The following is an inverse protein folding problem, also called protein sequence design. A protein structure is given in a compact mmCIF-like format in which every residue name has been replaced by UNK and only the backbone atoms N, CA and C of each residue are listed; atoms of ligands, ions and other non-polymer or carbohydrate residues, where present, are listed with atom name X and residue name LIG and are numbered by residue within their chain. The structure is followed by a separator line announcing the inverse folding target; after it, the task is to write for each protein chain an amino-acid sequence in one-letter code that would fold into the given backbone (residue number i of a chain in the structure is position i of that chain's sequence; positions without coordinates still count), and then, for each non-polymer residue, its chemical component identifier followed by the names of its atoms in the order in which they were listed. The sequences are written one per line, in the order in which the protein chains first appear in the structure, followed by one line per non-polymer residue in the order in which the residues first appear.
data_IF_642312979144
#
_entry.id   IF_642312979144
#
_cell.length_a   1.000
_cell.length_b   1.000
_cell.length_c   1.000
_cell.angle_alpha   90.00
_cell.angle_beta   90.00
_cell.angle_gamma   90.00
#
_symmetry.space_group_name_H-M   'P 1'
#
loop_
_entity.id
_entity.type
_entity.pdbx_description
1 polymer ?
#
# COMPACT_ATOMS: atom_id res chain seq x y z
N UNK A 1 17.67 48.54 -24.38
CA UNK A 1 17.87 47.96 -22.71
C UNK A 1 16.43 47.64 -22.19
N UNK A 2 16.73 46.44 -22.43
CA UNK A 2 15.06 45.41 -22.50
C UNK A 2 15.24 44.31 -21.14
N UNK A 3 15.06 44.63 -20.12
CA UNK A 3 14.97 43.40 -19.48
C UNK A 3 14.57 42.35 -19.37
N UNK A 4 14.22 40.94 -19.66
CA UNK A 4 13.78 40.27 -19.87
C UNK A 4 13.78 39.24 -18.35
N UNK A 5 12.34 40.06 -17.70
CA UNK A 5 11.88 39.12 -16.58
C UNK A 5 11.34 37.46 -17.35
N UNK A 6 12.01 36.74 -16.69
CA UNK A 6 11.82 35.20 -16.59
C UNK A 6 11.45 35.26 -15.31
N UNK A 7 9.88 34.78 -15.44
CA UNK A 7 9.20 34.82 -13.81
C UNK A 7 9.03 32.62 -14.13
N UNK A 8 10.07 32.40 -13.01
CA UNK A 8 10.32 31.27 -12.65
C UNK A 8 8.83 30.52 -12.51
N UNK A 9 8.23 29.80 -13.22
CA UNK A 9 6.85 28.87 -12.59
C UNK A 9 7.38 27.66 -11.81
N UNK A 10 7.44 27.93 -11.33
CA UNK A 10 7.69 26.40 -9.99
C UNK A 10 6.39 26.37 -10.51
N UNK A 11 5.88 25.39 -10.76
CA UNK A 11 4.65 24.79 -11.05
C UNK A 11 4.67 23.60 -9.53
N UNK A 12 4.47 24.29 -8.65
CA UNK A 12 3.91 23.67 -7.23
C UNK A 12 3.06 22.21 -7.72
N UNK A 13 3.87 21.12 -8.32
CA UNK A 13 3.30 19.87 -7.93
C UNK A 13 2.72 19.70 -7.14
N UNK A 14 1.66 19.83 -6.69
CA UNK A 14 0.89 19.29 -5.51
C UNK A 14 1.47 18.59 -4.40
N UNK A 15 2.15 18.64 -3.23
CA UNK A 15 2.66 17.81 -2.59
C UNK A 15 1.55 16.81 -2.05
N UNK A 16 1.12 15.77 -2.21
CA UNK A 16 0.33 15.07 -1.39
C UNK A 16 0.70 15.30 0.21
N UNK A 17 0.06 15.96 0.82
CA UNK A 17 0.22 15.71 2.63
C UNK A 17 0.86 14.37 3.13
N UNK A 18 2.12 14.30 3.40
CA UNK A 18 3.08 13.18 4.22
C UNK A 18 2.28 13.59 5.33
N UNK A 19 2.03 12.09 5.67
CA UNK A 19 0.94 11.66 6.63
C UNK A 19 1.96 11.31 7.86
N UNK A 20 1.76 11.20 9.02
CA UNK A 20 2.09 11.59 10.46
C UNK A 20 3.87 12.03 10.08
N UNK A 21 4.04 13.13 9.72
CA UNK A 21 5.23 13.36 9.37
C UNK A 21 4.97 14.97 10.19
N UNK A 22 6.28 15.16 10.69
CA UNK A 22 6.31 16.45 11.68
C UNK A 22 6.79 17.78 11.21
N UNK A 23 5.65 18.28 10.84
CA UNK A 23 6.12 19.94 10.53
C UNK A 23 7.10 20.83 11.36
N UNK A 24 8.82 21.15 10.77
CA UNK A 24 9.00 21.90 11.16
C UNK A 24 8.84 22.93 11.39
N UNK A 25 8.30 23.53 10.79
CA UNK A 25 7.32 24.99 11.15
C UNK A 25 6.23 24.86 11.73
N UNK A 26 5.20 24.72 11.78
CA UNK A 26 4.62 24.53 13.13
C UNK A 26 4.30 23.11 13.91
N UNK A 27 5.07 22.85 14.36
CA UNK A 27 5.36 21.90 15.61
C UNK A 27 4.19 20.67 15.86
N UNK A 28 3.92 20.68 14.70
CA UNK A 28 2.90 19.35 14.90
C UNK A 28 2.40 18.48 13.75
N UNK A 29 2.15 17.09 13.48
CA UNK A 29 1.79 16.25 12.65
C UNK A 29 0.01 16.28 12.28
N UNK A 30 0.18 15.77 10.84
CA UNK A 30 -1.48 15.12 10.70
C UNK A 30 -1.38 13.91 10.91
N UNK A 31 -2.57 12.76 11.54
CA UNK A 31 -2.26 11.55 11.43
C UNK A 31 -3.47 10.92 10.70
N UNK A 32 -4.74 11.70 10.74
CA UNK A 32 -5.90 11.64 9.45
C UNK A 32 -6.28 12.93 9.36
N UNK A 33 -7.76 12.58 8.58
CA UNK A 33 -8.10 13.98 8.28
C UNK A 33 -8.75 14.90 9.52
N UNK A 34 -8.94 14.41 10.97
CA UNK A 34 -9.09 14.98 12.20
C UNK A 34 -8.89 14.52 13.15
N UNK A 35 -7.30 13.82 12.83
CA UNK A 35 -6.31 13.73 14.36
C UNK A 35 -4.82 13.92 13.99
N UNK A 36 -4.18 14.66 15.27
CA UNK A 36 -2.65 15.09 15.20
C UNK A 36 -2.05 14.88 16.32
N UNK A 37 -0.58 14.75 16.39
CA UNK A 37 0.07 14.68 17.28
C UNK A 37 1.00 16.46 17.20
N UNK A 38 1.47 16.24 18.51
CA UNK A 38 2.31 17.16 18.84
C UNK A 38 4.04 17.02 18.54
N UNK A 39 4.47 17.55 17.80
CA UNK A 39 6.29 17.32 17.32
C UNK A 39 7.32 18.07 18.63
N UNK A 40 8.13 17.37 18.80
CA UNK A 40 9.36 17.41 19.55
C UNK A 40 10.36 18.66 18.88
N UNK A 41 10.75 19.41 19.64
CA UNK A 41 12.09 20.27 19.01
C UNK A 41 12.88 19.91 17.51
N UNK A 42 12.98 18.04 17.83
CA UNK A 42 13.54 17.54 16.51
C UNK A 42 12.89 16.76 16.16
N UNK A 43 11.62 17.66 15.58
CA UNK A 43 10.77 16.91 14.59
C UNK A 43 10.08 15.90 14.94
N UNK A 44 10.34 15.11 16.00
CA UNK A 44 9.33 13.55 16.23
C UNK A 44 8.17 13.74 17.27
N UNK A 45 7.34 13.41 16.59
CA UNK A 45 5.97 12.78 16.92
C UNK A 45 5.90 12.65 18.41
N UNK A 46 5.19 13.14 19.17
CA UNK A 46 5.41 12.83 20.47
C UNK A 46 4.06 12.59 21.65
N UNK A 47 4.03 12.03 22.37
CA UNK A 47 2.52 12.21 23.48
C UNK A 47 1.66 11.05 22.67
N UNK A 48 0.44 11.37 23.26
CA UNK A 48 -0.74 10.40 22.65
C UNK A 48 -1.27 11.43 21.41
N UNK A 49 -2.18 10.97 20.77
CA UNK A 49 -3.01 11.45 19.37
C UNK A 49 -4.36 12.39 19.84
N UNK A 50 -4.25 13.35 19.19
CA UNK A 50 -5.66 14.58 19.22
C UNK A 50 -6.41 14.24 18.14
N UNK A 51 -7.34 14.48 18.67
CA UNK A 51 -8.65 14.56 17.99
C UNK A 51 -9.04 16.19 17.25
N UNK A 52 -9.40 16.87 16.11
CA UNK A 52 -10.07 18.06 16.10
C UNK A 52 -11.58 17.76 16.47
N UNK A 53 -12.11 19.32 16.88
CA UNK A 53 -13.50 19.12 16.91
C UNK A 53 -13.87 19.01 15.88
N UNK A 54 -15.53 18.55 15.89
CA UNK A 54 -16.67 17.74 15.03
C UNK A 54 -16.51 18.82 14.04
N UNK A 55 -16.19 19.01 12.93
CA UNK A 55 -16.35 20.01 11.65
C UNK A 55 -14.83 20.36 11.24
N UNK A 56 -13.78 20.31 12.03
CA UNK A 56 -12.78 20.51 12.06
C UNK A 56 -12.00 19.20 11.33
N UNK A 57 -10.76 20.10 9.98
CA UNK A 57 -10.21 19.08 9.60
C UNK A 57 -8.49 19.45 10.40
N UNK A 58 -7.71 18.15 10.49
CA UNK A 58 -5.97 18.75 10.46
C UNK A 58 -5.53 19.07 9.45
N UNK A 59 -4.60 20.07 9.44
CA UNK A 59 -4.04 20.92 8.20
C UNK A 59 -2.56 20.92 8.57
N UNK A 60 -1.75 20.97 7.67
CA UNK A 60 -0.15 21.23 7.60
C UNK A 60 0.28 23.04 8.07
N UNK A 61 -1.00 23.43 7.87
CA UNK A 61 -0.75 24.92 7.85
C UNK A 61 -0.75 25.43 9.23
N UNK A 62 -0.47 26.95 9.37
CA UNK A 62 -0.21 27.43 10.87
C UNK A 62 -1.41 27.39 11.58
N UNK A 63 -2.74 27.00 11.39
CA UNK A 63 -4.13 26.63 11.91
C UNK A 63 -3.88 25.25 11.85
N UNK A 64 -3.66 24.74 13.04
CA UNK A 64 -3.48 22.73 12.48
C UNK A 64 -5.60 22.30 12.84
N UNK A 65 -6.55 22.77 13.40
CA UNK A 65 -7.63 22.22 13.12
C UNK A 65 -8.60 23.48 12.15
N UNK A 66 -8.96 23.34 10.89
CA UNK A 66 -9.90 24.18 9.76
C UNK A 66 -11.05 23.40 10.02
N UNK A 67 -11.84 24.63 9.63
CA UNK A 67 -13.37 23.59 8.86
C UNK A 67 -13.11 23.88 7.36
N UNK A 68 -12.12 24.83 7.13
CA UNK A 68 -11.99 24.32 5.59
C UNK A 68 -11.64 22.90 5.14
N UNK A 69 -12.05 22.26 4.49
CA UNK A 69 -11.92 21.09 3.92
C UNK A 69 -10.89 20.62 2.41
N UNK A 70 -10.81 22.34 2.03
CA UNK A 70 -9.72 21.98 1.22
C UNK A 70 -8.37 21.96 1.69
N UNK A 71 -8.13 22.19 2.70
CA UNK A 71 -6.62 22.26 3.88
C UNK A 71 -6.63 21.31 4.21
N UNK A 72 -7.58 20.21 4.71
CA UNK A 72 -7.84 18.95 4.73
C UNK A 72 -6.20 17.91 5.06
N UNK A 73 -5.67 17.59 5.20
CA UNK A 73 -3.87 16.78 5.52
C UNK A 73 -4.75 15.61 5.64
N UNK A 74 -3.40 14.51 5.05
CA UNK A 74 -3.79 12.94 5.87
C UNK A 74 -5.37 12.40 4.87
N UNK A 75 -5.93 12.99 3.81
CA UNK A 75 -6.81 12.90 3.54
C UNK A 75 -6.58 11.26 2.30
N UNK A 76 -5.35 10.77 1.85
CA UNK A 76 -4.95 10.04 0.85
C UNK A 76 -5.06 8.50 1.09
N UNK A 77 -6.18 8.21 1.92
CA UNK A 77 -6.43 6.83 2.36
C UNK A 77 -7.88 6.62 1.63
N UNK A 78 -7.99 5.08 0.85
CA UNK A 78 -9.06 4.84 0.40
C UNK A 78 -9.00 5.60 -0.94
N UNK A 79 -8.07 6.63 -1.33
CA UNK A 79 -7.82 7.29 -2.77
C UNK A 79 -6.97 6.45 -3.32
N UNK A 80 -7.62 5.94 -4.96
CA UNK A 80 -6.37 5.60 -5.94
C UNK A 80 -5.51 6.08 -6.15
N UNK A 81 -4.27 6.03 -6.53
CA UNK A 81 -3.29 6.71 -6.84
C UNK A 81 -3.35 7.51 -8.45
N UNK A 82 -2.85 8.41 -8.96
CA UNK A 82 -3.23 9.24 -10.26
C UNK A 82 -3.77 8.39 -11.76
N UNK A 83 -2.80 7.16 -11.32
CA UNK A 83 -2.43 6.17 -12.44
C UNK A 83 -3.73 5.19 -12.19
N UNK A 84 -3.93 5.42 -11.07
CA UNK A 84 -4.62 4.37 -10.86
C UNK A 84 -4.52 2.63 -10.72
N UNK A 85 -3.68 2.72 -9.79
CA UNK A 85 -3.03 1.24 -10.15
C UNK A 85 -3.22 0.77 -8.64
N UNK A 86 -3.39 1.51 -7.55
CA UNK A 86 -3.17 1.08 -6.25
C UNK A 86 -4.06 2.50 -5.24
N UNK A 87 -4.38 2.05 -4.62
CA UNK A 87 -5.07 3.29 -3.12
C UNK A 87 -4.26 2.61 -1.39
N UNK A 88 -3.62 3.34 -0.69
CA UNK A 88 -3.54 2.60 0.56
C UNK A 88 -4.37 3.07 1.65
N UNK A 89 -4.91 2.14 1.75
CA UNK A 89 -5.76 1.91 3.46
C UNK A 89 -5.50 1.73 4.30
N UNK A 90 -3.70 1.86 4.97
CA UNK A 90 -3.49 2.19 6.02
C UNK A 90 -2.37 2.71 5.65
N UNK A 91 -1.39 2.79 7.15
CA UNK A 91 -0.16 3.24 6.95
C UNK A 91 0.91 2.15 6.43
N UNK A 92 0.58 0.77 6.31
CA UNK A 92 1.41 0.07 5.66
C UNK A 92 0.04 -1.06 4.92
N UNK A 93 -1.00 -1.14 4.70
CA UNK A 93 -1.98 -1.78 3.95
C UNK A 93 -2.06 -1.10 2.49
N UNK A 94 -2.43 -1.75 1.39
CA UNK A 94 -3.23 -1.32 -0.09
C UNK A 94 -4.43 -1.95 -0.57
N UNK A 95 -4.71 -1.75 -1.24
CA UNK A 95 -5.97 -2.32 -1.81
C UNK A 95 -5.37 -1.92 -3.56
N UNK A 96 -5.88 -2.51 -4.57
CA UNK A 96 -5.75 -2.54 -6.00
C UNK A 96 -6.95 -1.80 -6.63
N UNK A 97 -6.47 -0.91 -8.08
CA UNK A 97 -7.61 0.21 -8.39
C UNK A 97 -8.12 -0.59 -9.71
N UNK A 98 -6.84 -1.61 -9.74
CA UNK A 98 -7.64 -2.37 -11.47
C UNK A 98 -8.10 -1.07 -12.69
N UNK A 99 -7.34 0.18 -12.58
CA UNK A 99 -7.63 1.13 -13.48
C UNK A 99 -9.55 2.14 -12.93
N UNK A 100 -9.72 1.71 -11.84
CA UNK A 100 -10.60 2.17 -11.54
C UNK A 100 -10.36 3.85 -10.50
N UNK A 101 -11.18 4.66 -10.01
CA UNK A 101 -10.83 5.93 -8.79
C UNK A 101 -11.66 4.81 -7.75
N UNK A 102 -11.76 3.75 -7.28
CA UNK A 102 -12.21 2.78 -5.95
C UNK A 102 -11.29 2.04 -6.05
N UNK A 103 -10.75 1.86 -4.99
CA UNK A 103 -9.92 0.66 -4.70
C UNK A 103 -11.01 -0.75 -4.50
N UNK A 104 -10.09 -1.87 -4.83
CA UNK A 104 -10.73 -2.76 -4.73
C UNK A 104 -10.99 -3.29 -3.17
N UNK A 105 -12.30 -3.72 -3.32
CA UNK A 105 -12.88 -3.96 -1.68
C UNK A 105 -12.42 -5.55 -0.94
N UNK A 106 -12.05 -6.41 -2.29
CA UNK A 106 -11.67 -7.56 -2.40
C UNK A 106 -10.18 -7.80 -2.55
N UNK A 107 -9.48 -6.77 -3.51
CA UNK A 107 -7.88 -7.19 -3.91
C UNK A 107 -7.63 -6.14 -3.29
N UNK A 108 -6.77 -6.58 -1.98
CA UNK A 108 -5.46 -5.87 -1.58
C UNK A 108 -4.71 -6.59 -0.68
N UNK A 109 -3.95 -6.02 -0.09
CA UNK A 109 -2.42 -6.26 0.24
C UNK A 109 -1.74 -5.20 1.93
N UNK A 110 -0.57 -6.00 2.54
CA UNK A 110 0.13 -5.21 3.25
C UNK A 110 1.37 -5.14 2.66
N UNK A 111 2.31 -4.40 3.17
CA UNK A 111 3.94 -3.91 3.23
C UNK A 111 5.07 -4.39 4.16
N UNK A 112 5.75 -4.47 3.88
CA UNK A 112 6.53 -5.51 5.28
C UNK A 112 6.71 -4.61 5.94
N UNK A 113 7.16 -5.36 7.59
CA UNK A 113 6.90 -4.51 8.65
C UNK A 113 8.07 -3.01 8.84
N UNK A 114 8.86 -2.52 8.18
CA UNK A 114 9.87 -1.37 8.05
C UNK A 114 9.12 -0.55 7.27
N UNK A 115 8.12 -0.90 5.93
CA UNK A 115 7.91 -0.15 4.86
C UNK A 115 6.32 0.32 4.88
N UNK A 116 6.32 1.08 4.53
CA UNK A 116 4.90 1.84 4.19
C UNK A 116 4.11 2.29 2.59
N UNK A 117 3.19 2.33 2.79
CA UNK A 117 2.44 3.10 1.35
C UNK A 117 2.44 4.15 1.04
N UNK A 118 2.67 3.89 0.04
CA UNK A 118 2.19 5.84 -0.55
C UNK A 118 2.30 5.77 -1.58
N UNK A 119 1.05 6.25 -1.89
CA UNK A 119 0.10 6.85 -3.44
C UNK A 119 0.91 7.59 -4.34
N UNK A 120 2.01 8.05 -4.26
CA UNK A 120 2.59 8.83 -4.71
C UNK A 120 3.86 8.23 -5.70
N UNK A 121 4.21 7.15 -4.90
CA UNK A 121 5.39 6.21 -5.56
C UNK A 121 5.17 5.59 -7.09
N UNK A 122 6.24 4.86 -7.53
CA UNK A 122 5.84 3.99 -8.88
C UNK A 122 6.14 2.88 -8.33
N UNK A 123 6.53 2.34 -6.72
CA UNK A 123 5.97 1.12 -6.30
C UNK A 123 5.02 1.52 -5.23
N UNK A 124 4.51 0.41 -4.36
CA UNK A 124 3.44 0.53 -3.56
C UNK A 124 4.13 0.50 -2.00
N UNK A 125 5.15 -0.24 -1.63
CA UNK A 125 5.67 -0.31 0.13
C UNK A 125 7.15 0.18 -0.44
N UNK A 126 7.68 1.40 0.51
CA UNK A 126 8.61 2.43 -0.12
C UNK A 126 9.07 2.15 1.92
N UNK A 127 10.30 2.81 1.17
CA UNK A 127 11.35 2.79 2.45
C UNK A 127 9.96 4.34 3.03
N UNK A 128 9.89 4.87 4.70
CA UNK A 128 9.52 5.82 5.19
C UNK A 128 10.59 6.97 5.31
N UNK A 129 12.05 6.72 5.08
CA UNK A 129 12.29 7.28 5.34
C UNK A 129 12.85 8.89 4.45
N UNK A 130 12.37 8.23 3.06
CA UNK A 130 12.37 8.79 1.76
C UNK A 130 11.02 9.13 1.33
N UNK A 131 9.98 8.55 1.40
CA UNK A 131 8.95 8.37 1.29
C UNK A 131 7.57 8.12 2.25
N UNK A 132 7.59 9.20 3.14
CA UNK A 132 6.49 9.00 4.06
C UNK A 132 5.28 8.73 3.67
N UNK A 133 4.27 7.48 4.73
CA UNK A 133 3.35 6.88 4.27
C UNK A 133 2.10 8.20 4.05
N UNK A 134 1.29 8.14 3.05
CA UNK A 134 0.25 8.68 2.51
C UNK A 134 -1.03 8.57 2.71
N UNK A 135 -1.06 7.20 3.91
CA UNK A 135 -2.21 7.25 4.82
C UNK A 135 -2.01 6.76 5.91
N UNK A 136 -1.88 7.51 7.10
CA UNK A 136 -1.61 7.29 8.56
C UNK A 136 -2.92 6.36 9.59
N UNK A 137 -3.00 5.09 9.21
CA UNK A 137 -4.08 4.49 10.44
C UNK A 137 -3.33 3.61 10.60
N UNK A 138 -3.21 3.07 12.32
CA UNK A 138 -2.80 1.65 12.96
C UNK A 138 -3.97 0.39 12.13
N UNK A 139 -4.00 0.56 11.04
CA UNK A 139 -4.25 -0.87 10.38
C UNK A 139 -3.43 -2.14 10.18
N UNK A 140 -3.52 -2.83 11.21
CA UNK A 140 -2.89 -4.55 11.10
C UNK A 140 -3.50 -5.04 10.20
N UNK A 141 -2.40 -4.98 9.13
CA UNK A 141 -2.58 -5.22 8.11
C UNK A 141 -2.49 -7.06 8.40
N UNK A 142 -3.54 -7.81 8.63
CA UNK A 142 -3.39 -9.42 8.81
C UNK A 142 -2.64 -10.29 7.47
N UNK A 143 -1.50 -10.07 7.42
CA UNK A 143 -0.87 -11.37 6.74
C UNK A 143 -0.65 -12.32 7.55
N UNK A 144 -1.54 -12.96 7.42
CA UNK A 144 -1.56 -14.56 7.27
C UNK A 144 -0.01 -15.42 6.67
N UNK A 145 0.55 -16.24 6.91
CA UNK A 145 1.89 -16.64 6.50
C UNK A 145 1.80 -16.98 5.27
N UNK A 146 2.84 -16.45 4.62
CA UNK A 146 3.24 -16.18 2.89
C UNK A 146 2.99 -17.23 2.92
N UNK A 147 3.45 -18.36 3.68
CA UNK A 147 2.62 -20.19 2.85
C UNK A 147 2.04 -20.46 2.61
N UNK A 148 1.15 -20.96 1.82
CA UNK A 148 -0.13 -21.69 1.73
C UNK A 148 0.17 -22.87 2.61
N UNK A 149 -0.82 -23.01 3.82
CA UNK A 149 -0.52 -24.29 4.54
C UNK A 149 -1.32 -24.98 4.15
N UNK A 150 -2.84 -24.76 3.49
CA UNK A 150 -3.99 -25.79 3.02
C UNK A 150 -3.65 -24.85 1.48
N UNK A 151 -3.41 -25.81 0.17
CA UNK A 151 -3.63 -25.78 -1.08
C UNK A 151 -4.99 -26.17 -1.40
N UNK A 152 -5.73 -26.73 -0.78
CA UNK A 152 -7.31 -27.31 -0.03
C UNK A 152 -7.96 -25.67 -0.42
N UNK A 153 -7.75 -25.19 1.07
CA UNK A 153 -8.62 -24.17 1.12
C UNK A 153 -8.17 -22.94 0.19
N UNK A 154 -7.20 -22.53 0.04
CA UNK A 154 -6.29 -21.45 -1.41
C UNK A 154 -7.33 -21.50 -2.33
N UNK A 155 -7.48 -23.10 -3.30
CA UNK A 155 -7.97 -23.14 -4.47
C UNK A 155 -9.85 -22.88 -4.63
N UNK A 156 -10.02 -23.27 -3.23
CA UNK A 156 -11.64 -23.16 -2.74
C UNK A 156 -11.86 -21.38 -3.12
N UNK A 157 -11.08 -20.71 -2.41
CA UNK A 157 -10.91 -19.60 -2.04
C UNK A 157 -10.93 -18.52 -3.84
N UNK A 158 -10.17 -18.86 -4.07
CA UNK A 158 -9.84 -18.57 -5.94
C UNK A 158 -10.66 -18.76 -6.74
N UNK A 159 -11.67 -19.69 -6.75
CA UNK A 159 -12.71 -20.19 -7.41
C UNK A 159 -12.42 -20.20 -8.86
N UNK A 160 -11.35 -20.11 -9.53
CA UNK A 160 -11.13 -20.54 -10.65
C UNK A 160 -10.22 -21.17 -10.96
N UNK A 161 -9.85 -21.96 -11.73
CA UNK A 161 -8.91 -23.23 -12.31
C UNK A 161 -7.49 -22.67 -13.05
N UNK A 162 -6.95 -22.85 -12.66
CA UNK A 162 -5.29 -22.55 -12.99
C UNK A 162 -4.16 -22.35 -12.04
N UNK A 163 -2.57 -21.60 -12.32
CA UNK A 163 -2.02 -21.09 -11.75
C UNK A 163 -1.90 -20.12 -11.22
N UNK A 164 -1.16 -19.84 -9.81
CA UNK A 164 -1.28 -18.97 -8.82
C UNK A 164 0.01 -18.81 -8.41
N UNK A 165 0.11 -18.15 -7.46
CA UNK A 165 1.72 -17.65 -7.25
C UNK A 165 1.56 -17.98 -5.40
N UNK A 166 2.60 -18.99 -5.18
CA UNK A 166 2.46 -19.67 -3.77
C UNK A 166 3.14 -18.75 -2.25
N UNK A 167 3.89 -18.00 -2.91
CA UNK A 167 4.19 -16.48 -2.09
C UNK A 167 5.21 -15.87 -2.53
N UNK A 168 5.36 -14.21 -1.98
CA UNK A 168 6.39 -13.23 -2.20
C UNK A 168 8.05 -13.71 -2.21
N UNK A 169 8.28 -14.30 -1.78
CA UNK A 169 9.98 -14.14 -0.92
C UNK A 169 10.69 -15.11 -2.30
N UNK A 170 11.60 -14.27 -2.52
CA UNK A 170 12.48 -14.36 -3.79
C UNK A 170 13.57 -15.41 -3.61
N UNK A 171 13.98 -15.45 -2.35
CA UNK A 171 14.48 -16.88 -2.31
C UNK A 171 14.03 -18.08 -1.80
N UNK A 172 12.84 -18.21 -2.09
CA UNK A 172 12.03 -19.58 -1.32
C UNK A 172 10.45 -19.68 -2.66
N UNK A 173 9.67 -19.00 -1.32
CA UNK A 173 7.96 -19.58 -2.22
C UNK A 173 7.85 -18.66 -3.25
N UNK A 174 8.74 -17.34 -3.87
CA UNK A 174 8.61 -17.37 -5.72
C UNK A 174 8.79 -18.20 -6.60
N UNK A 175 9.80 -19.02 -6.12
CA UNK A 175 9.69 -20.19 -7.06
C UNK A 175 8.62 -21.66 -6.64
N UNK A 176 7.66 -21.21 -6.11
CA UNK A 176 6.89 -21.82 -6.39
C UNK A 176 5.43 -21.47 -6.78
N UNK A 177 4.53 -22.60 -7.18
CA UNK A 177 3.10 -21.76 -7.55
C UNK A 177 2.06 -23.18 -7.14
N UNK A 178 0.68 -22.67 -6.77
CA UNK A 178 -0.61 -23.49 -6.73
C UNK A 178 -0.93 -23.70 -7.75
N UNK A 179 -1.57 -24.92 -7.81
CA UNK A 179 -2.32 -25.36 -9.69
C UNK A 179 -3.53 -25.98 -8.54
N UNK A 180 -3.96 -24.82 -9.20
CA UNK A 180 -6.11 -25.23 -8.79
C UNK A 180 -6.67 -25.76 -10.19
N UNK A 181 -7.24 -26.68 -9.64
CA UNK A 181 -8.13 -27.82 -10.48
C UNK A 181 -9.52 -27.96 -9.85
N UNK A 182 -10.36 -28.54 -11.05
CA UNK A 182 -11.81 -29.15 -10.58
C UNK A 182 -12.28 -29.93 -10.69
N UNK A 183 -12.70 -31.37 -9.50
CA UNK A 183 -13.10 -32.34 -9.51
C UNK A 183 -14.46 -32.21 -8.63
N UNK A 184 -15.51 -32.48 -9.74
CA UNK A 184 -16.57 -32.90 -9.29
C UNK A 184 -17.46 -31.56 -8.84
N UNK A 185 -17.70 -30.45 -9.73
CA UNK A 185 -17.55 -28.87 -8.91
C UNK A 185 -16.85 -28.24 -7.32
N UNK A 186 -15.93 -29.04 -7.03
CA UNK A 186 -15.22 -28.79 -5.45
C UNK A 186 -13.70 -28.17 -6.30
N UNK A 187 -13.24 -27.29 -5.84
CA UNK A 187 -11.68 -26.92 -6.30
C UNK A 187 -11.01 -27.41 -5.09
N UNK A 188 -9.45 -27.83 -5.39
CA UNK A 188 -8.29 -28.78 -5.34
C UNK A 188 -7.14 -27.87 -5.43
N UNK A 189 -6.21 -27.67 -4.52
CA UNK A 189 -5.16 -27.23 -4.94
C UNK A 189 -4.08 -28.10 -4.71
N UNK A 190 -2.67 -27.97 -5.32
CA UNK A 190 -1.28 -28.19 -5.09
C UNK A 190 -0.20 -27.84 -5.13
N UNK A 191 0.46 -27.66 -4.04
CA UNK A 191 2.12 -26.57 -4.21
C UNK A 191 2.76 -27.33 -4.91
N UNK A 192 3.40 -26.68 -6.20
CA UNK A 192 4.49 -26.97 -7.23
C UNK A 192 5.70 -25.89 -6.99
N UNK A 193 6.70 -26.69 -7.17
CA UNK A 193 8.30 -25.89 -7.52
C UNK A 193 8.60 -25.16 -9.08
N UNK A 194 9.44 -24.55 -9.07
CA UNK A 194 8.94 -24.27 -10.61
C UNK A 194 10.33 -24.58 -11.00
N UNK A 195 10.54 -25.74 -12.32
CA UNK A 195 11.75 -25.87 -12.63
C UNK A 195 13.13 -25.36 -12.57
N UNK A 196 14.25 -25.43 -12.61
CA UNK A 196 15.59 -25.36 -12.83
C UNK A 196 15.71 -23.73 -11.71
N UNK A 197 14.51 -24.00 -10.63
CA UNK A 197 14.88 -22.90 -9.22
C UNK A 197 14.33 -21.30 -10.44
N UNK A 198 13.63 -21.32 -11.43
CA UNK A 198 12.99 -20.56 -11.82
C UNK A 198 11.81 -19.80 -10.73
N UNK A 199 11.29 -18.66 -11.34
CA UNK A 199 10.52 -17.74 -10.70
C UNK A 199 8.91 -17.99 -11.28
N UNK A 200 7.80 -17.84 -10.47
CA UNK A 200 6.76 -18.01 -11.17
C UNK A 200 6.12 -17.19 -11.47
N UNK A 201 5.28 -16.68 -12.89
CA UNK A 201 5.16 -15.52 -13.27
C UNK A 201 3.34 -15.73 -13.41
N UNK A 202 2.51 -14.96 -13.14
CA UNK A 202 1.48 -14.62 -12.70
C UNK A 202 0.62 -14.43 -13.95
N UNK A 203 1.17 -13.31 -14.42
CA UNK A 203 0.44 -12.90 -15.96
C UNK A 203 0.24 -13.73 -17.08
N UNK A 204 1.48 -14.72 -16.96
CA UNK A 204 1.70 -15.36 -17.87
C UNK A 204 1.03 -16.93 -17.10
N UNK A 205 0.89 -17.08 -16.04
CA UNK A 205 0.64 -18.03 -15.50
C UNK A 205 1.94 -19.36 -15.41
N UNK A 206 3.08 -18.71 -15.72
CA UNK A 206 4.29 -19.97 -16.33
C UNK A 206 5.81 -19.61 -15.42
N UNK A 207 6.53 -20.37 -15.21
CA UNK A 207 7.64 -20.30 -14.30
C UNK A 207 8.65 -19.82 -15.93
N UNK A 208 9.41 -18.74 -14.86
CA UNK A 208 10.26 -17.73 -15.84
C UNK A 208 11.73 -17.93 -15.35
N UNK A 209 12.66 -17.30 -16.31
CA UNK A 209 13.67 -16.43 -15.54
C UNK A 209 13.76 -15.24 -15.07
N UNK A 210 12.58 -14.42 -15.51
CA UNK A 210 12.61 -13.33 -14.88
C UNK A 210 11.94 -13.07 -13.71
N UNK A 211 12.58 -12.16 -12.45
CA UNK A 211 11.70 -11.74 -11.05
C UNK A 211 10.56 -10.67 -11.51
N UNK A 212 9.51 -11.07 -10.61
CA UNK A 212 8.31 -10.12 -11.05
C UNK A 212 8.47 -9.06 -9.84
N UNK A 213 7.69 -7.85 -10.14
CA UNK A 213 7.18 -7.03 -9.06
C UNK A 213 7.03 -7.69 -7.65
N UNK A 214 6.09 -8.64 -7.66
CA UNK A 214 5.96 -9.61 -6.53
C UNK A 214 6.45 -10.27 -5.90
N UNK A 215 7.82 -10.73 -6.20
CA UNK A 215 9.28 -11.25 -5.88
C UNK A 215 9.63 -9.98 -5.53
N UNK A 216 9.29 -9.30 -4.63
CA UNK A 216 9.97 -8.34 -3.71
C UNK A 216 9.67 -8.64 -2.16
N UNK A 217 10.80 -8.58 -2.04
CA UNK A 217 10.99 -8.21 -0.04
C UNK A 217 9.75 -7.03 0.69
N UNK A 218 9.72 -6.50 -0.24
CA UNK A 218 8.50 -5.07 -0.23
C UNK A 218 7.23 -5.66 0.36
N UNK A 219 6.75 -6.24 -0.73
CA UNK A 219 4.95 -6.54 -0.34
C UNK A 219 5.49 -7.98 0.68
N UNK A 220 4.99 -7.78 1.66
CA UNK A 220 4.67 -8.80 2.29
C UNK A 220 3.61 -9.66 2.03
N UNK A 221 2.49 -9.20 1.54
CA UNK A 221 1.27 -10.20 0.96
C UNK A 221 0.16 -9.45 0.00
N UNK A 222 -0.49 -9.99 -0.33
CA UNK A 222 -1.84 -9.53 -1.23
C UNK A 222 -2.48 -10.66 -0.92
N UNK A 223 -4.19 -10.20 -1.05
CA UNK A 223 -5.64 -10.51 -0.58
C UNK A 223 -6.52 -10.56 -1.83
N UNK A 224 -7.49 -11.17 -1.67
CA UNK A 224 -8.91 -11.51 -2.31
C UNK A 224 -10.15 -12.02 -1.61
N UNK A 225 -10.81 -10.67 -0.74
CA UNK A 225 -11.74 -11.38 -0.29
C UNK A 225 -11.16 -11.75 1.35
N UNK A 226 -10.20 -10.84 1.67
CA UNK A 226 -9.90 -11.18 2.70
C UNK A 226 -8.91 -12.68 3.06
N UNK A 227 -8.50 -13.35 2.20
CA UNK A 227 -8.08 -14.62 1.70
C UNK A 227 -6.82 -14.01 1.52
N UNK A 228 -5.80 -14.80 2.12
CA UNK A 228 -4.20 -14.74 1.08
C UNK A 228 -4.10 -15.52 -0.21
N UNK A 229 -3.77 -13.82 -0.95
CA UNK A 229 -3.30 -14.35 -2.63
C UNK A 229 -1.78 -14.58 -2.21
N UNK A 230 -1.11 -15.13 -2.11
CA UNK A 230 0.17 -15.63 -1.93
C UNK A 230 0.52 -15.30 -3.95
#
# INVERSE_FOLDING_TARGET
MLRLLIFLAFAILGCQAACNVCSATTGHSCISETEFQFCSSSSVAIGTTYTCPTGYYCTESAVLCSADSSLTACSGCNKCSTDKRFACTSRNTFALCLGTTTPSASLGGTCGASLVCNVASEIICVDPTHNPTTCWSSGTGNCGSTTITDPNEYCRGVGTIGRYPYGGVTSTTCKQYVYCYVVSGVFYGNVYSCPGGNYFDSTTQQCTTATQARCSDSVQCLTLNNRLLP
#
